data_IF_474507371922
#
_entry.id   IF_474507371922
#
_cell.length_a   1.000
_cell.length_b   1.000
_cell.length_c   1.000
_cell.angle_alpha   90.00
_cell.angle_beta   90.00
_cell.angle_gamma   90.00
#
_symmetry.space_group_name_H-M   'P 1'
#
loop_
_entity.id
_entity.type
_entity.pdbx_description
1 polymer ?
#
# COMPACT_ATOMS: atom_id res chain seq x y z
N UNK A 1 -0.89 -20.63 16.93
CA UNK A 1 -1.33 -19.80 17.76
C UNK A 1 0.15 -18.62 17.82
N UNK A 2 -0.58 -17.77 17.57
CA UNK A 2 0.13 -16.19 17.16
C UNK A 2 -0.46 -15.10 17.86
N UNK A 3 0.77 -14.34 18.84
CA UNK A 3 0.00 -13.15 19.04
C UNK A 3 -0.02 -12.16 18.44
N UNK A 4 -1.06 -11.00 18.63
CA UNK A 4 -0.95 -10.12 17.34
C UNK A 4 -1.28 -9.04 17.96
N UNK A 5 -0.63 -7.84 17.58
CA UNK A 5 -0.64 -6.82 18.02
C UNK A 5 -1.86 -6.56 16.91
N UNK A 6 -2.68 -5.72 17.56
CA UNK A 6 -4.08 -5.63 16.43
C UNK A 6 -4.63 -4.56 16.97
N UNK A 7 -5.78 -4.20 16.18
CA UNK A 7 -6.57 -2.70 16.50
C UNK A 7 -8.10 -3.59 16.87
N UNK A 8 -8.48 -3.00 17.86
CA UNK A 8 -10.00 -3.78 18.55
C UNK A 8 -11.17 -2.55 18.54
N UNK A 9 -12.03 -2.88 17.48
CA UNK A 9 -12.88 -1.20 17.13
C UNK A 9 -14.06 -1.62 18.31
N UNK A 10 -14.22 -0.01 18.76
CA UNK A 10 -15.33 0.05 19.79
C UNK A 10 -15.59 1.45 19.38
N UNK A 11 -16.15 2.33 19.87
CA UNK A 11 -17.18 3.55 19.95
C UNK A 11 -18.16 3.09 19.32
N UNK A 12 -19.11 4.01 18.68
CA UNK A 12 -20.76 3.90 18.61
C UNK A 12 -20.53 4.44 17.12
N UNK A 13 -21.98 3.96 16.23
CA UNK A 13 -22.35 4.19 15.13
C UNK A 13 -21.79 5.72 14.38
N UNK A 14 -20.93 5.65 13.24
CA UNK A 14 -20.55 6.12 12.47
C UNK A 14 -19.55 7.18 13.43
N UNK A 15 -19.17 6.73 14.53
CA UNK A 15 -17.77 7.04 15.45
C UNK A 15 -17.01 6.01 16.17
N UNK A 16 -15.90 5.61 15.36
CA UNK A 16 -15.18 4.60 15.01
C UNK A 16 -13.97 5.13 16.38
N UNK A 17 -13.59 4.28 17.13
CA UNK A 17 -12.59 4.37 18.17
C UNK A 17 -12.20 3.03 17.99
N UNK A 18 -10.80 2.95 18.05
CA UNK A 18 -9.78 2.10 18.51
C UNK A 18 -9.13 1.67 19.89
N UNK A 19 -9.20 0.45 20.02
CA UNK A 19 -8.21 0.02 21.19
C UNK A 19 -7.21 -0.78 20.92
N UNK A 20 -5.58 -0.52 21.09
CA UNK A 20 -4.24 -1.27 20.66
C UNK A 20 -4.28 -2.24 21.56
N UNK A 21 -4.63 -3.35 20.88
CA UNK A 21 -4.87 -5.17 22.23
C UNK A 21 -3.55 -5.65 21.20
N UNK A 22 -2.66 -6.81 22.19
CA UNK A 22 -2.49 -8.10 22.11
C UNK A 22 -3.65 -8.99 22.28
N UNK A 23 -3.57 -9.55 21.10
CA UNK A 23 -4.60 -10.60 21.62
C UNK A 23 -4.15 -11.82 20.71
N UNK A 24 -4.77 -13.06 20.60
CA UNK A 24 -3.99 -14.44 19.88
C UNK A 24 -4.96 -14.16 18.90
N UNK A 25 -4.19 -14.39 17.51
CA UNK A 25 -5.04 -14.72 15.92
C UNK A 25 -6.11 -15.22 15.84
N UNK A 26 -6.69 -16.30 16.85
CA UNK A 26 -8.21 -17.14 16.32
C UNK A 26 -8.87 -16.29 16.95
N UNK A 27 -8.75 -15.04 17.93
CA UNK A 27 -10.01 -14.19 19.14
C UNK A 27 -10.76 -13.71 17.88
N UNK A 28 -12.23 -13.68 18.34
CA UNK A 28 -12.73 -12.35 17.22
C UNK A 28 -12.32 -11.12 17.79
N UNK A 29 -12.03 -10.21 16.58
CA UNK A 29 -11.92 -8.62 16.53
C UNK A 29 -12.00 -7.86 18.12
N UNK A 30 -13.43 -7.79 18.43
CA UNK A 30 -13.81 -7.27 19.36
C UNK A 30 -13.69 -8.35 20.14
N UNK A 31 -13.51 -8.92 20.56
CA UNK A 31 -13.65 -9.88 21.90
C UNK A 31 -12.61 -9.85 22.78
N UNK A 32 -12.32 -10.91 23.68
CA UNK A 32 -11.28 -10.84 24.44
C UNK A 32 -9.88 -11.10 23.76
N UNK A 33 -9.08 -9.86 24.49
CA UNK A 33 -7.77 -9.92 24.53
C UNK A 33 -6.94 -10.05 25.79
N UNK A 34 -5.82 -10.23 25.89
CA UNK A 34 -4.84 -10.07 26.88
C UNK A 34 -4.45 -8.93 27.36
N UNK A 35 -4.19 -8.08 27.07
CA UNK A 35 -4.02 -6.92 27.42
C UNK A 35 -4.00 -5.47 26.17
N UNK A 36 -4.32 -4.54 26.89
CA UNK A 36 -5.21 -3.04 26.15
C UNK A 36 -3.40 -2.32 26.31
N UNK A 37 -2.75 -1.78 25.02
CA UNK A 37 -1.71 -1.31 25.00
C UNK A 37 -2.25 0.15 24.74
N UNK A 38 -2.92 0.46 24.52
CA UNK A 38 -2.73 1.65 23.83
C UNK A 38 -4.33 2.06 23.09
N UNK A 39 -4.61 2.79 22.52
CA UNK A 39 -5.85 3.49 21.60
C UNK A 39 -5.69 4.64 20.64
N UNK A 40 -6.20 4.10 19.55
CA UNK A 40 -6.06 5.18 18.28
C UNK A 40 -7.77 5.88 17.93
N UNK A 41 -7.88 6.90 17.55
CA UNK A 41 -8.89 8.01 17.16
C UNK A 41 -8.45 8.66 16.03
N UNK A 42 -9.12 7.78 14.92
CA UNK A 42 -9.16 8.06 14.09
C UNK A 42 -10.09 9.42 13.53
N UNK A 43 -10.50 10.23 14.04
CA UNK A 43 -11.31 11.48 13.98
C UNK A 43 -11.05 12.60 14.68
N UNK A 44 -9.58 12.46 15.42
CA UNK A 44 -8.41 13.46 16.02
C UNK A 44 -7.77 13.76 14.59
N UNK A 45 -7.56 15.47 14.13
CA UNK A 45 -6.45 15.50 13.58
C UNK A 45 -4.99 14.90 13.32
N UNK A 46 -4.43 15.19 12.46
CA UNK A 46 -3.33 13.48 12.25
C UNK A 46 -2.29 14.37 13.16
N UNK A 47 -1.98 15.56 13.32
CA UNK A 47 -0.70 16.13 14.59
C UNK A 47 -1.42 15.80 15.75
N UNK A 48 -2.65 15.42 16.02
CA UNK A 48 -2.81 15.63 17.74
C UNK A 48 -1.93 14.30 18.19
N UNK A 49 -1.90 14.41 19.39
CA UNK A 49 -1.15 13.70 20.20
C UNK A 49 -1.77 12.70 20.83
N UNK A 50 -2.95 13.09 20.84
CA UNK A 50 -4.07 11.95 22.04
C UNK A 50 -5.19 10.89 21.00
N UNK A 51 -4.54 11.31 19.31
CA UNK A 51 -5.01 10.35 17.97
C UNK A 51 -4.22 8.91 18.49
N UNK A 52 -3.25 8.75 18.72
CA UNK A 52 -2.28 7.41 19.10
C UNK A 52 -1.46 7.43 20.44
N UNK A 53 -2.20 6.74 21.21
CA UNK A 53 -1.89 6.88 22.84
C UNK A 53 -1.10 5.49 22.85
N UNK A 54 -0.20 5.26 23.14
CA UNK A 54 0.24 3.59 23.45
C UNK A 54 1.20 3.64 24.42
N UNK A 55 0.86 2.54 25.59
CA UNK A 55 1.97 2.56 26.19
C UNK A 55 3.22 1.38 26.12
N UNK A 56 4.74 2.59 25.62
CA UNK A 56 5.83 1.98 24.76
C UNK A 56 6.26 0.22 25.44
N UNK A 57 6.49 0.58 27.05
CA UNK A 57 7.30 -0.03 27.56
C UNK A 57 6.22 -1.92 27.24
N UNK A 58 4.98 -1.79 27.55
CA UNK A 58 4.32 -3.19 27.27
C UNK A 58 4.35 -3.15 25.86
N UNK A 59 3.94 -2.65 24.93
CA UNK A 59 4.14 -2.72 23.59
C UNK A 59 6.07 -3.55 22.91
N UNK A 60 6.57 -2.68 23.69
CA UNK A 60 7.88 -3.49 23.27
C UNK A 60 8.80 -5.05 23.80
N UNK A 61 7.80 -4.67 25.11
CA UNK A 61 7.66 -6.35 26.40
C UNK A 61 6.43 -7.20 24.85
N UNK A 62 6.00 -7.05 24.39
CA UNK A 62 5.03 -8.06 23.55
C UNK A 62 6.01 -8.29 22.01
N UNK A 63 6.72 -7.36 21.71
CA UNK A 63 7.28 -7.44 20.50
C UNK A 63 8.79 -7.86 20.77
N UNK A 64 9.14 -8.25 21.95
CA UNK A 64 9.76 -9.12 22.16
C UNK A 64 9.85 -10.71 22.57
N UNK A 65 8.43 -10.25 23.20
CA UNK A 65 7.82 -12.01 23.09
C UNK A 65 7.21 -12.43 21.52
N UNK A 66 7.75 -11.72 20.45
CA UNK A 66 7.45 -12.53 18.75
C UNK A 66 5.93 -11.88 18.78
N UNK A 67 5.24 -10.75 19.35
CA UNK A 67 4.16 -10.97 18.72
C UNK A 67 4.44 -9.93 17.48
N UNK A 68 2.87 -10.35 16.36
CA UNK A 68 3.55 -10.01 15.46
C UNK A 68 2.44 -8.45 14.65
N UNK A 69 2.94 -7.27 14.80
CA UNK A 69 1.90 -6.35 14.54
C UNK A 69 1.14 -6.36 13.60
N UNK A 70 -0.28 -5.40 13.56
CA UNK A 70 -0.81 -5.63 11.83
C UNK A 70 -0.27 -4.42 11.22
N UNK A 71 -0.90 -4.19 10.23
CA UNK A 71 -0.13 -3.44 9.38
C UNK A 71 -0.06 -1.68 10.03
N UNK A 72 -1.57 -1.93 10.00
CA UNK A 72 -1.82 -0.32 10.83
C UNK A 72 -1.02 0.28 12.06
N UNK A 73 -0.54 -1.21 12.80
CA UNK A 73 -0.22 -0.74 14.21
C UNK A 73 1.74 -0.62 13.72
N UNK A 74 1.64 -1.44 12.78
CA UNK A 74 3.47 -1.00 12.35
C UNK A 74 3.33 0.72 11.89
N UNK A 75 2.51 0.77 10.93
CA UNK A 75 2.69 2.53 10.85
C UNK A 75 2.71 3.34 12.00
N UNK A 76 2.26 3.14 13.40
CA UNK A 76 2.69 3.35 14.35
C UNK A 76 3.74 3.39 15.35
N UNK A 77 3.98 2.47 15.15
CA UNK A 77 5.06 2.23 15.88
C UNK A 77 6.40 2.77 14.68
N UNK A 78 6.25 2.65 13.52
CA UNK A 78 7.06 3.48 12.37
C UNK A 78 7.51 5.01 12.52
N UNK A 79 6.45 5.61 13.24
CA UNK A 79 5.44 6.69 13.78
C UNK A 79 6.74 7.25 15.03
N UNK A 80 6.62 6.70 15.67
CA UNK A 80 7.13 6.27 16.85
C UNK A 80 8.90 5.86 17.18
N UNK A 81 9.28 5.60 15.79
CA UNK A 81 10.52 5.33 15.59
C UNK A 81 11.09 4.16 16.79
N UNK A 82 10.08 3.20 16.96
CA UNK A 82 10.58 1.47 17.28
C UNK A 82 11.03 0.62 16.12
N UNK A 83 10.49 0.55 15.05
CA UNK A 83 10.35 -0.23 14.09
C UNK A 83 10.52 0.58 12.88
N UNK A 84 11.93 -0.36 11.84
CA UNK A 84 12.13 0.71 10.67
C UNK A 84 10.99 0.89 9.61
N UNK A 85 10.98 1.57 8.78
CA UNK A 85 10.04 2.52 8.34
C UNK A 85 9.92 1.15 6.89
N UNK A 86 9.14 0.40 6.95
CA UNK A 86 9.34 -0.54 5.29
C UNK A 86 8.89 0.65 4.55
N UNK A 87 9.59 0.33 3.64
CA UNK A 87 9.16 0.73 2.14
C UNK A 87 8.00 -0.01 1.25
N UNK A 88 6.63 0.97 1.63
CA UNK A 88 5.54 0.32 0.67
C UNK A 88 5.27 0.78 -0.74
N UNK A 89 6.45 0.77 -1.56
CA UNK A 89 6.01 1.69 -2.51
C UNK A 89 4.91 0.41 -3.57
N UNK A 90 3.92 0.82 -4.17
CA UNK A 90 2.55 0.46 -4.87
C UNK A 90 3.40 0.29 -6.65
N UNK A 91 4.24 -0.42 -7.11
CA UNK A 91 5.04 0.02 -8.03
C UNK A 91 4.02 -0.13 -8.73
N UNK A 92 3.10 -1.31 -9.09
CA UNK A 92 2.06 -1.56 -10.25
C UNK A 92 0.61 -0.18 -10.34
N UNK A 93 1.20 0.64 -9.59
CA UNK A 93 -0.21 1.91 -9.27
C UNK A 93 -0.12 2.79 -10.94
N UNK A 94 1.37 2.70 -11.00
CA UNK A 94 1.72 4.06 -12.15
C UNK A 94 1.59 2.79 -13.40
N UNK A 95 2.01 1.63 -13.71
CA UNK A 95 1.64 0.74 -14.92
C UNK A 95 0.46 0.98 -15.84
N UNK A 96 0.56 1.64 -17.47
CA UNK A 96 -0.72 1.23 -17.91
C UNK A 96 -1.23 -0.21 -17.94
N UNK A 97 -2.50 -0.42 -17.59
CA UNK A 97 -3.04 -1.85 -17.61
C UNK A 97 -2.78 -2.54 -19.18
N UNK A 98 -2.90 -3.79 -19.06
CA UNK A 98 -2.59 -5.05 -20.24
C UNK A 98 -3.22 -4.25 -21.69
N UNK A 99 -4.22 -3.80 -21.85
CA UNK A 99 -4.98 -3.40 -22.73
C UNK A 99 -4.57 -1.57 -23.66
N UNK A 100 -3.51 -0.65 -22.47
CA UNK A 100 -2.83 0.13 -22.96
C UNK A 100 -1.84 -0.03 -23.45
N UNK A 101 -1.39 -1.18 -22.78
CA UNK A 101 -0.12 -1.78 -23.13
C UNK A 101 -0.29 -2.02 -25.18
N UNK A 102 -1.30 -2.85 -25.01
CA UNK A 102 -1.42 -4.05 -26.63
C UNK A 102 -1.51 -2.94 -27.49
N UNK A 103 -2.71 -1.72 -27.15
CA UNK A 103 -3.00 -0.68 -27.86
C UNK A 103 -1.56 0.48 -28.64
N UNK A 104 -0.90 0.18 -27.30
CA UNK A 104 0.50 1.25 -27.90
C UNK A 104 1.55 0.19 -28.65
N UNK A 105 1.85 -0.95 -28.61
CA UNK A 105 2.33 -1.84 -29.29
C UNK A 105 1.72 -1.71 -30.71
N UNK A 106 0.64 -2.16 -30.46
CA UNK A 106 -0.16 -1.86 -32.36
C UNK A 106 0.18 -0.56 -32.73
N UNK A 107 0.13 0.48 -31.82
CA UNK A 107 0.04 1.95 -32.52
C UNK A 107 1.86 2.06 -32.97
N UNK A 108 2.45 1.71 -32.35
CA UNK A 108 4.08 1.53 -32.49
C UNK A 108 4.08 0.40 -34.11
N UNK A 109 3.68 -1.06 -33.82
CA UNK A 109 3.58 -1.40 -35.28
C UNK A 109 3.25 -0.88 -36.32
N UNK A 110 1.90 -0.09 -36.39
CA UNK A 110 1.11 0.50 -37.35
C UNK A 110 1.66 1.42 -38.15
N UNK A 111 2.64 2.78 -36.63
CA UNK A 111 3.43 3.70 -37.31
C UNK A 111 4.77 3.15 -38.09
N UNK A 112 5.78 1.88 -37.69
CA UNK A 112 6.80 1.26 -37.55
C UNK A 112 6.53 1.06 -39.66
N UNK A 113 5.22 0.28 -39.93
CA UNK A 113 4.46 -0.34 -41.10
C UNK A 113 4.23 1.02 -41.89
N UNK A 114 3.76 2.13 -41.55
CA UNK A 114 3.99 3.46 -42.39
C UNK A 114 4.62 4.30 -42.18
N UNK A 115 5.78 3.89 -41.76
CA UNK A 115 7.52 4.60 -41.76
C UNK A 115 7.97 3.78 -42.78
N UNK A 116 7.67 2.76 -42.55
CA UNK A 116 8.68 1.71 -43.52
C UNK A 116 7.87 2.01 -45.46
N UNK A 117 6.65 1.72 -45.29
CA UNK A 117 6.18 1.69 -46.96
C UNK A 117 6.14 3.34 -46.86
N UNK A 118 6.56 4.54 -46.55
CA UNK A 118 6.43 6.12 -46.40
C UNK A 118 8.02 5.88 -47.16
N UNK A 119 9.16 5.09 -46.93
CA UNK A 119 10.47 5.16 -46.99
C UNK A 119 10.77 4.77 -48.29
N UNK A 120 9.66 3.65 -48.44
CA UNK A 120 10.03 2.93 -49.85
C UNK A 120 8.91 3.58 -50.82
N UNK A 121 8.55 4.51 -51.11
CA UNK A 121 7.43 4.85 -52.03
C UNK A 121 8.35 6.74 -51.83
N UNK A 122 9.46 6.96 -51.38
CA UNK A 122 10.50 8.28 -51.69
C UNK A 122 11.27 7.96 -52.20
N UNK A 123 11.67 6.49 -52.33
CA UNK A 123 12.98 5.90 -52.83
C UNK A 123 13.02 5.09 -54.20
N UNK A 124 11.59 5.61 -54.75
CA UNK A 124 10.92 5.62 -55.99
C UNK A 124 11.05 6.69 -56.97
N UNK A 125 11.45 7.82 -56.99
CA UNK A 125 10.90 8.54 -58.39
C UNK A 125 12.99 8.68 -58.85
N UNK A 126 13.15 7.79 -59.62
CA UNK A 126 14.45 7.96 -60.41
C UNK A 126 14.94 6.66 -61.46
N UNK A 127 13.87 6.69 -62.18
CA UNK A 127 13.80 6.08 -63.43
C UNK A 127 12.09 6.23 -63.83
N UNK A 128 11.90 7.29 -64.80
CA UNK A 128 12.06 7.29 -66.35
C UNK A 128 11.88 9.19 -66.59
N UNK A 129 12.86 9.92 -66.95
CA UNK A 129 13.08 10.35 -67.96
C UNK A 129 13.28 10.23 -69.48
N UNK A 130 12.66 10.25 -70.91
CA UNK A 130 12.69 10.09 -72.25
C UNK A 130 12.28 8.91 -72.48
N UNK A 131 11.11 8.90 -73.54
CA UNK A 131 11.11 9.34 -74.38
C UNK A 131 9.57 9.80 -74.91
#
# INVERSE_FOLDING_TARGET
>A
MAMKLRLARGGSKKRPFYRIVAADSRMPRDGRYVEKLGTYNPLLAKDDENRVRMDMDRVNYWLGEGAQPSDRVSRFLEAAGVLEKKERKNLKKGEPGKAAKDRAEEKEAKKAAAAEAAAEADAAPADESAE
#
